data_IF_727312746806
#
_entry.id   IF_727312746806
#
_cell.length_a   1.000
_cell.length_b   1.000
_cell.length_c   1.000
_cell.angle_alpha   90.00
_cell.angle_beta   90.00
_cell.angle_gamma   90.00
#
_symmetry.space_group_name_H-M   'P 1'
#
loop_
_entity.id
_entity.type
_entity.pdbx_description
1 polymer ?
#
# COMPACT_ATOMS: atom_id res chain seq x y z
N UNK A 1 55.74 51.69 -29.15
CA UNK A 1 55.85 51.10 -28.23
C UNK A 1 53.98 50.22 -27.95
N UNK A 2 53.87 49.75 -29.09
CA UNK A 2 52.43 48.86 -29.06
C UNK A 2 52.25 47.51 -29.65
N UNK A 3 53.89 46.86 -29.54
CA UNK A 3 53.80 45.63 -29.87
C UNK A 3 53.64 44.41 -28.77
N UNK A 4 53.62 44.97 -28.01
CA UNK A 4 53.42 44.09 -26.30
C UNK A 4 52.21 43.54 -25.99
N UNK A 5 51.02 44.52 -26.34
CA UNK A 5 49.90 44.28 -25.96
C UNK A 5 49.31 42.82 -26.68
N UNK A 6 49.81 42.28 -27.57
CA UNK A 6 49.14 41.72 -28.87
C UNK A 6 49.33 40.21 -27.94
N UNK A 7 50.65 39.87 -27.97
CA UNK A 7 51.59 38.76 -27.41
C UNK A 7 50.81 38.57 -25.42
N UNK A 8 50.25 39.26 -24.63
CA UNK A 8 49.84 39.23 -23.22
C UNK A 8 48.76 39.13 -23.57
N UNK A 9 47.73 39.64 -24.69
CA UNK A 9 46.17 39.35 -24.77
C UNK A 9 46.25 37.78 -25.53
N UNK A 10 47.07 37.19 -26.23
CA UNK A 10 47.33 35.38 -26.71
C UNK A 10 47.08 34.40 -25.69
N UNK A 11 48.56 35.00 -24.54
CA UNK A 11 48.55 34.09 -23.27
C UNK A 11 47.68 34.35 -22.64
N UNK A 12 46.89 35.16 -22.27
CA UNK A 12 45.51 34.97 -21.51
C UNK A 12 44.34 34.32 -22.32
N UNK A 13 44.01 34.24 -23.33
CA UNK A 13 43.19 33.55 -23.97
C UNK A 13 43.27 31.91 -23.91
N UNK A 14 44.50 32.09 -23.77
CA UNK A 14 45.01 30.30 -23.75
C UNK A 14 45.10 29.55 -22.29
N UNK A 15 45.18 30.54 -21.51
CA UNK A 15 45.58 30.14 -20.03
C UNK A 15 43.77 29.82 -20.01
N UNK A 16 42.77 31.29 -19.95
CA UNK A 16 41.30 30.84 -19.63
C UNK A 16 40.51 29.39 -20.67
N UNK A 17 41.44 29.26 -21.94
CA UNK A 17 40.95 27.96 -22.53
C UNK A 17 41.23 26.98 -21.86
N UNK A 18 42.56 26.37 -20.95
CA UNK A 18 43.13 25.19 -20.53
C UNK A 18 42.45 25.15 -19.02
N UNK A 19 42.38 26.22 -18.43
CA UNK A 19 42.16 26.44 -17.18
C UNK A 19 40.58 25.88 -17.02
N UNK A 20 39.58 26.10 -18.50
CA UNK A 20 38.00 25.63 -18.34
C UNK A 20 38.69 24.28 -18.88
N UNK A 21 39.39 23.55 -19.55
CA UNK A 21 39.56 21.83 -19.65
C UNK A 21 39.64 21.19 -18.81
N UNK A 22 41.14 22.31 -17.91
CA UNK A 22 41.60 21.34 -16.33
C UNK A 22 40.41 21.26 -15.80
N UNK A 23 39.60 22.37 -15.75
CA UNK A 23 37.89 22.08 -14.53
C UNK A 23 37.50 20.99 -14.96
N UNK A 24 37.04 20.62 -16.44
CA UNK A 24 35.80 20.09 -16.81
C UNK A 24 36.71 18.09 -16.76
N UNK A 25 38.13 18.55 -17.12
CA UNK A 25 38.63 17.00 -16.88
C UNK A 25 38.90 16.60 -15.23
N UNK A 26 38.81 17.49 -14.29
CA UNK A 26 39.35 17.64 -12.89
C UNK A 26 37.81 17.08 -12.52
N UNK A 27 36.57 18.00 -12.87
CA UNK A 27 35.21 16.56 -12.65
C UNK A 27 34.99 15.77 -13.33
N UNK A 28 35.25 15.16 -14.54
CA UNK A 28 35.32 14.14 -14.93
C UNK A 28 36.11 12.97 -13.88
N UNK A 29 37.12 13.24 -13.84
CA UNK A 29 38.03 12.06 -12.91
C UNK A 29 37.65 12.32 -11.30
N UNK A 30 37.12 12.81 -11.01
CA UNK A 30 36.48 13.51 -9.55
C UNK A 30 35.27 12.44 -9.47
N UNK A 31 34.63 12.50 -10.50
CA UNK A 31 33.33 11.46 -10.90
C UNK A 31 33.84 10.10 -10.80
N UNK A 32 34.65 9.86 -12.04
CA UNK A 32 35.14 8.27 -12.35
C UNK A 32 35.78 7.95 -10.80
N UNK A 33 36.25 8.80 -10.39
CA UNK A 33 37.35 8.12 -8.82
C UNK A 33 36.10 7.86 -7.87
N UNK A 34 35.06 8.44 -7.82
CA UNK A 34 33.48 8.49 -7.02
C UNK A 34 32.78 6.91 -7.31
N UNK A 35 33.06 7.16 -9.04
CA UNK A 35 32.10 5.61 -9.06
C UNK A 35 32.79 4.34 -8.91
N UNK A 36 34.02 4.46 -9.53
CA UNK A 36 35.21 3.55 -8.91
C UNK A 36 35.67 2.76 -7.50
N UNK A 37 35.27 4.16 -6.64
CA UNK A 37 35.62 3.99 -4.99
C UNK A 37 33.72 2.94 -4.70
N UNK A 38 32.83 3.45 -5.22
CA UNK A 38 31.73 2.96 -4.79
C UNK A 38 31.69 0.91 -6.13
N UNK A 39 32.25 1.12 -6.60
CA UNK A 39 32.55 -0.37 -7.70
C UNK A 39 33.21 -1.24 -6.85
N UNK A 40 34.45 -0.85 -5.89
CA UNK A 40 35.06 -1.66 -5.33
C UNK A 40 34.64 -1.95 -3.94
N UNK A 41 33.82 -0.97 -3.35
CA UNK A 41 33.00 -1.47 -2.25
C UNK A 41 32.07 -2.17 -2.41
N UNK A 42 31.50 -2.51 -3.31
CA UNK A 42 30.19 -3.51 -4.24
C UNK A 42 30.94 -4.55 -4.32
N UNK A 43 32.14 -4.56 -4.77
CA UNK A 43 33.67 -5.76 -5.52
C UNK A 43 33.38 -6.80 -3.79
N UNK A 44 34.08 -5.42 -2.78
CA UNK A 44 34.38 -6.32 -1.20
C UNK A 44 33.35 -6.93 -0.66
N UNK A 45 31.85 -5.82 -0.47
CA UNK A 45 30.50 -6.20 -0.36
C UNK A 45 30.12 -7.89 -0.87
N UNK A 46 30.61 -7.86 -2.19
CA UNK A 46 29.85 -9.29 -2.99
C UNK A 46 30.37 -10.39 -2.59
N UNK A 47 31.99 -9.82 -2.28
CA UNK A 47 33.07 -11.22 -2.15
C UNK A 47 33.03 -11.65 -0.55
N UNK A 48 32.71 -11.08 0.13
CA UNK A 48 32.52 -11.14 1.61
C UNK A 48 31.03 -11.48 2.27
N UNK A 49 29.85 -11.19 1.29
CA UNK A 49 28.70 -11.80 1.14
C UNK A 49 29.19 -13.11 1.14
N UNK A 50 29.42 -14.09 -0.39
CA UNK A 50 29.94 -14.99 -0.79
C UNK A 50 30.84 -15.83 -0.08
N UNK A 51 31.81 -15.59 0.52
CA UNK A 51 32.69 -15.92 1.63
C UNK A 51 31.72 -16.22 2.64
N UNK A 52 30.95 -15.27 3.75
CA UNK A 52 30.33 -15.46 4.62
C UNK A 52 29.00 -16.50 4.22
N UNK A 53 28.35 -16.35 3.42
CA UNK A 53 27.32 -17.68 3.27
C UNK A 53 27.55 -19.15 2.80
N UNK A 54 29.04 -19.01 2.21
CA UNK A 54 29.54 -20.16 2.04
C UNK A 54 30.42 -21.18 3.04
N UNK A 55 30.11 -20.41 4.06
CA UNK A 55 31.59 -21.04 5.08
C UNK A 55 30.44 -21.34 6.48
N UNK A 56 29.26 -20.86 6.73
CA UNK A 56 28.46 -20.80 7.69
C UNK A 56 28.79 -22.27 8.43
N UNK A 57 29.20 -23.41 7.46
CA UNK A 57 28.97 -24.60 8.58
C UNK A 57 30.87 -24.71 9.00
N UNK A 58 31.28 -24.06 8.16
CA UNK A 58 33.20 -24.10 8.77
C UNK A 58 33.63 -23.01 8.97
N UNK A 59 33.43 -22.36 9.66
CA UNK A 59 33.96 -20.95 10.00
C UNK A 59 35.50 -21.28 10.00
N UNK A 60 36.48 -20.22 9.03
CA UNK A 60 37.71 -20.40 9.37
C UNK A 60 38.33 -19.95 10.72
N UNK A 61 39.08 -20.40 12.09
CA UNK A 61 39.42 -19.80 13.15
C UNK A 61 39.90 -18.21 13.28
N UNK A 62 40.09 -17.79 12.11
CA UNK A 62 41.19 -16.43 12.00
C UNK A 62 39.68 -15.65 11.65
N UNK A 63 38.55 -16.04 11.44
CA UNK A 63 37.67 -15.12 10.62
C UNK A 63 35.85 -15.27 11.87
N UNK A 64 36.40 -15.88 12.89
CA UNK A 64 35.43 -16.47 13.53
C UNK A 64 34.76 -15.25 14.44
N UNK A 65 35.62 -14.10 14.69
CA UNK A 65 35.52 -12.77 15.50
C UNK A 65 34.16 -12.16 14.37
N UNK A 66 35.41 -12.14 13.10
CA UNK A 66 34.08 -11.39 11.78
C UNK A 66 32.67 -12.10 11.64
N UNK A 67 32.83 -13.13 11.50
CA UNK A 67 31.58 -14.05 11.47
C UNK A 67 30.54 -13.94 12.33
N UNK A 68 31.12 -13.95 13.84
CA UNK A 68 30.23 -13.40 15.17
C UNK A 68 28.86 -12.09 14.96
N UNK A 69 30.55 -11.28 14.81
CA UNK A 69 29.67 -9.34 14.09
C UNK A 69 28.76 -9.49 13.61
N UNK A 70 28.92 -10.20 12.10
CA UNK A 70 28.37 -10.10 11.04
C UNK A 70 26.64 -10.62 11.30
N UNK A 71 26.85 -11.91 12.28
CA UNK A 71 25.62 -12.56 12.48
C UNK A 71 24.94 -12.00 13.53
N UNK A 72 25.19 -11.49 14.69
CA UNK A 72 25.00 -9.85 15.66
C UNK A 72 24.30 -9.27 14.94
N UNK A 73 24.82 -8.25 13.79
CA UNK A 73 24.35 -7.28 12.86
C UNK A 73 23.33 -7.95 12.71
N UNK A 74 23.12 -8.65 11.60
CA UNK A 74 21.81 -9.43 10.96
C UNK A 74 20.49 -9.78 11.82
N UNK A 75 21.00 -10.26 13.30
CA UNK A 75 19.79 -10.34 14.04
C UNK A 75 19.21 -9.32 14.49
N UNK A 76 20.56 -8.13 15.19
CA UNK A 76 19.77 -6.81 15.59
C UNK A 76 19.23 -5.75 14.56
N UNK A 77 19.21 -6.14 12.94
CA UNK A 77 18.75 -5.52 11.81
C UNK A 77 17.14 -6.30 11.99
N UNK A 78 17.13 -7.41 12.32
CA UNK A 78 15.78 -7.96 12.03
C UNK A 78 14.84 -7.57 13.37
N UNK A 79 15.50 -7.30 14.70
CA UNK A 79 14.67 -6.81 15.67
C UNK A 79 14.58 -5.19 15.23
N UNK A 80 15.00 -4.85 14.84
CA UNK A 80 14.50 -3.10 14.77
C UNK A 80 14.04 -3.22 13.18
N UNK A 81 13.65 -4.03 12.20
CA UNK A 81 12.62 -4.31 11.27
C UNK A 81 11.23 -4.49 11.95
N UNK A 82 11.69 -5.92 13.28
CA UNK A 82 9.91 -5.82 13.67
C UNK A 82 9.85 -5.00 14.68
N UNK A 83 10.68 -3.93 15.26
CA UNK A 83 10.37 -2.46 15.95
C UNK A 83 9.18 -1.51 15.31
N UNK A 84 10.04 -1.58 13.76
CA UNK A 84 9.49 -0.57 12.78
C UNK A 84 7.83 -1.42 12.35
N UNK A 85 8.30 -2.36 12.23
CA UNK A 85 6.78 -3.18 11.89
C UNK A 85 5.22 -3.15 12.89
N UNK A 86 6.15 -3.11 14.09
CA UNK A 86 5.08 -2.50 15.64
C UNK A 86 4.55 -1.60 15.17
N UNK A 87 5.64 -0.14 15.01
CA UNK A 87 5.42 1.22 15.13
C UNK A 87 4.13 1.67 13.91
N UNK A 88 4.24 0.78 12.87
CA UNK A 88 4.02 1.14 11.22
C UNK A 88 2.30 0.99 11.09
N UNK A 89 2.07 -0.05 12.27
CA UNK A 89 0.18 0.16 12.26
C UNK A 89 -0.92 0.74 11.29
N UNK A 90 -0.31 0.07 10.12
CA UNK A 90 -1.33 0.53 8.82
C UNK A 90 -2.52 0.51 9.22
N UNK A 91 -3.12 1.60 8.63
CA UNK A 91 -4.33 1.67 8.96
C UNK A 91 -4.82 0.99 7.24
N UNK A 92 -6.15 0.69 6.79
CA UNK A 92 -6.85 0.41 5.69
C UNK A 92 -7.76 1.68 6.06
N UNK A 93 -7.47 2.39 4.98
CA UNK A 93 -8.89 3.34 4.44
C UNK A 93 -10.04 3.09 4.41
N UNK A 94 -11.36 3.15 5.04
CA UNK A 94 -12.35 2.90 5.15
C UNK A 94 -13.07 3.46 3.60
N UNK A 95 -12.91 4.33 3.02
CA UNK A 95 -13.03 4.89 1.80
C UNK A 95 -12.77 3.97 0.24
N UNK A 96 -11.71 3.71 0.52
CA UNK A 96 -11.01 3.12 -1.05
C UNK A 96 -9.95 1.85 -0.55
N UNK A 97 -9.83 1.60 0.59
CA UNK A 97 -9.23 0.11 0.95
C UNK A 97 -7.82 0.14 0.78
N UNK A 98 -7.27 1.33 0.53
CA UNK A 98 -5.64 1.48 0.14
C UNK A 98 -5.31 1.70 1.68
N UNK A 99 -3.96 0.74 1.87
CA UNK A 99 -3.41 0.69 3.11
C UNK A 99 -2.22 2.07 3.55
N UNK A 100 -2.59 2.55 4.11
CA UNK A 100 -1.81 3.71 4.61
C UNK A 100 -0.45 3.49 5.74
N UNK A 101 0.46 4.46 6.03
CA UNK A 101 1.17 4.05 7.47
C UNK A 101 0.34 4.71 8.49
N UNK A 102 1.14 4.24 9.54
CA UNK A 102 0.08 4.44 11.03
C UNK A 102 0.06 6.26 11.31
N UNK A 103 1.70 6.73 11.02
CA UNK A 103 1.50 8.00 11.08
C UNK A 103 0.93 9.01 9.96
N UNK A 104 0.27 8.63 8.94
CA UNK A 104 -0.26 9.36 7.95
C UNK A 104 -1.82 9.76 8.74
N UNK A 105 -2.15 11.01 8.82
CA UNK A 105 -3.31 11.65 9.16
C UNK A 105 -4.27 11.31 8.29
N UNK A 106 -3.83 11.43 6.61
CA UNK A 106 -4.79 11.12 5.59
C UNK A 106 -4.50 10.16 5.08
N UNK A 107 -5.43 9.61 4.25
CA UNK A 107 -5.16 8.58 3.27
C UNK A 107 -4.68 9.05 1.68
N UNK A 108 -2.66 8.90 1.33
CA UNK A 108 -2.54 8.96 0.09
C UNK A 108 -3.00 8.69 -1.17
N UNK A 109 -4.33 7.79 -1.23
CA UNK A 109 -4.87 7.47 -2.68
C UNK A 109 -6.25 8.31 -2.46
N UNK A 110 -6.90 8.87 -1.30
CA UNK A 110 -8.25 9.62 -1.52
C UNK A 110 -8.21 10.54 -0.49
N UNK A 111 -7.68 10.86 0.05
CA UNK A 111 -7.77 11.95 0.86
C UNK A 111 -7.93 11.63 2.28
N UNK A 112 -9.18 11.17 2.05
CA UNK A 112 -10.33 10.75 3.92
C UNK A 112 -9.23 10.19 4.96
N UNK A 113 -10.09 10.96 5.82
CA UNK A 113 -8.69 11.23 7.04
C UNK A 113 -8.85 9.61 7.20
N UNK A 114 -7.88 9.66 8.47
CA UNK A 114 -7.42 8.29 9.34
C UNK A 114 -8.79 8.06 10.28
N UNK A 115 -9.63 7.16 10.89
CA UNK A 115 -9.98 7.02 11.56
C UNK A 115 -9.63 7.17 13.08
N UNK A 116 -10.39 8.02 13.59
CA UNK A 116 -10.12 7.52 15.43
C UNK A 116 -10.86 6.84 15.98
N UNK A 117 -10.24 6.49 16.71
CA UNK A 117 -10.81 5.03 17.41
C UNK A 117 -11.64 5.61 18.67
N UNK A 118 -13.07 5.59 18.86
CA UNK A 118 -13.71 6.29 19.46
C UNK A 118 -13.95 6.25 21.64
N UNK A 119 -12.92 5.33 21.47
CA UNK A 119 -12.60 4.80 22.73
C UNK A 119 -12.40 5.27 23.73
N UNK A 120 -12.28 6.68 23.62
CA UNK A 120 -11.46 8.10 24.57
C UNK A 120 -12.85 9.32 25.02
N UNK A 121 -13.84 9.20 25.03
CA UNK A 121 -15.08 9.75 25.65
C UNK A 121 -15.99 9.29 26.65
N UNK A 122 -15.36 8.36 27.33
CA UNK A 122 -16.53 8.09 28.53
C UNK A 122 -15.79 8.49 29.91
N UNK A 123 -16.17 9.72 30.26
CA UNK A 123 -16.04 10.25 31.46
C UNK A 123 -17.26 10.50 31.83
N UNK A 124 -17.92 9.78 33.18
CA UNK A 124 -19.21 10.18 33.90
C UNK A 124 -20.28 10.12 33.57
N UNK A 125 -21.68 9.44 33.95
CA UNK A 125 -22.02 9.39 34.72
C UNK A 125 -22.84 7.83 35.15
N UNK A 126 -23.23 6.85 35.92
CA UNK A 126 -24.15 6.68 36.68
C UNK A 126 -24.98 5.14 35.89
N UNK A 127 -25.05 4.02 36.54
CA UNK A 127 -25.25 3.22 36.84
C UNK A 127 -26.85 3.24 37.10
N UNK A 128 -27.54 2.99 36.81
CA UNK A 128 -29.19 2.04 37.40
C UNK A 128 -29.94 1.10 36.41
N UNK A 129 -29.81 0.30 36.49
CA UNK A 129 -30.71 -1.14 36.25
C UNK A 129 -32.60 -0.74 36.09
N UNK A 130 -32.46 -1.58 35.39
CA UNK A 130 -34.17 -2.27 34.58
C UNK A 130 -35.19 -1.03 34.55
N UNK A 131 -35.66 -1.60 32.47
CA UNK A 131 -36.58 -1.91 32.28
C UNK A 131 -36.67 -2.45 30.91
N UNK A 132 -37.47 -3.42 30.92
CA UNK A 132 -37.46 -3.89 29.55
C UNK A 132 -38.87 -3.94 29.45
N UNK A 133 -38.27 -2.82 27.77
CA UNK A 133 -39.79 -2.48 26.99
C UNK A 133 -39.18 -3.05 25.36
N UNK A 134 -40.72 -3.27 24.85
CA UNK A 134 -39.93 -4.19 23.48
C UNK A 134 -40.85 -3.38 22.68
N UNK A 135 -39.77 -2.82 21.83
CA UNK A 135 -40.31 -1.58 20.69
C UNK A 135 -40.35 -2.99 19.62
N UNK A 136 -41.45 -3.04 18.96
CA UNK A 136 -41.29 -3.88 17.68
C UNK A 136 -41.17 -3.59 16.22
N UNK A 137 -40.55 -4.38 15.37
CA UNK A 137 -40.08 -3.99 14.67
C UNK A 137 -40.91 -3.29 13.61
N UNK A 138 -40.91 -2.05 13.17
CA UNK A 138 -41.58 -1.50 11.94
C UNK A 138 -41.52 -2.14 10.34
N UNK A 139 -42.47 -3.03 9.95
CA UNK A 139 -42.50 -2.94 8.86
C UNK A 139 -42.34 -2.13 7.53
N UNK A 140 -41.88 -2.78 6.54
CA UNK A 140 -42.00 -2.17 5.41
C UNK A 140 -43.33 -1.96 4.70
N UNK A 141 -43.75 -0.87 4.67
CA UNK A 141 -45.17 -0.14 3.59
C UNK A 141 -44.86 -0.99 2.32
N UNK A 142 -44.00 -0.77 1.96
CA UNK A 142 -44.27 -1.29 0.23
C UNK A 142 -42.55 -1.32 0.12
N UNK A 143 -42.37 -1.90 -1.15
CA UNK A 143 -40.72 -1.89 -2.01
C UNK A 143 -40.89 -0.90 -2.95
N UNK A 144 -39.63 -0.48 -3.37
CA UNK A 144 -39.26 0.20 -4.55
C UNK A 144 -39.48 -0.47 -5.74
N UNK A 145 -40.16 -0.13 -6.76
CA UNK A 145 -40.82 -0.80 -7.87
C UNK A 145 -39.34 -0.75 -8.91
N UNK A 146 -38.47 0.37 -8.72
CA UNK A 146 -37.03 0.09 -9.36
C UNK A 146 -36.04 -0.85 -8.87
N UNK A 147 -36.16 -0.80 -7.87
CA UNK A 147 -34.81 -1.47 -7.11
C UNK A 147 -35.17 -2.95 -5.93
N UNK A 148 -36.47 -2.59 -5.69
CA UNK A 148 -37.21 -3.79 -4.79
C UNK A 148 -36.79 -3.62 -3.12
N UNK A 149 -35.60 -2.18 -3.02
CA UNK A 149 -35.20 -2.06 -1.39
C UNK A 149 -36.63 -1.69 -0.86
N UNK A 150 -36.86 -2.04 1.04
CA UNK A 150 -38.31 -1.60 1.75
C UNK A 150 -38.45 0.14 1.68
N UNK A 151 -39.62 0.15 1.74
CA UNK A 151 -39.84 1.52 2.69
C UNK A 151 -40.57 2.03 3.21
N UNK A 152 -40.58 2.49 3.94
CA UNK A 152 -41.33 2.92 5.67
C UNK A 152 -42.39 4.33 5.43
N UNK A 153 -42.62 4.84 4.35
CA UNK A 153 -43.49 5.65 4.05
C UNK A 153 -43.29 7.41 4.14
N UNK A 154 -43.99 8.23 3.36
CA UNK A 154 -43.81 9.36 3.42
C UNK A 154 -42.35 10.20 2.61
N UNK A 155 -41.17 8.82 2.03
CA UNK A 155 -40.46 9.55 0.92
C UNK A 155 -41.02 9.90 -0.45
N UNK A 156 -40.36 10.64 -0.93
CA UNK A 156 -40.44 11.56 -2.16
C UNK A 156 -39.88 10.70 -3.32
N UNK A 157 -38.33 10.04 -2.54
CA UNK A 157 -37.34 9.32 -3.67
C UNK A 157 -36.95 8.33 -2.41
N UNK A 158 -36.66 6.91 -3.35
CA UNK A 158 -36.12 5.66 -2.63
C UNK A 158 -34.59 6.44 -2.37
N UNK A 159 -34.21 6.07 -1.10
CA UNK A 159 -33.25 6.41 -1.00
C UNK A 159 -31.99 5.13 -0.98
N UNK A 160 -31.81 3.86 -2.04
CA UNK A 160 -31.04 3.58 -2.37
C UNK A 160 -30.50 3.64 -3.93
N UNK A 161 -31.94 3.96 -4.39
CA UNK A 161 -31.39 4.16 -5.99
C UNK A 161 -32.14 5.40 -6.56
N UNK A 162 -32.49 6.03 -5.65
CA UNK A 162 -32.91 7.55 -6.32
C UNK A 162 -34.42 7.39 -7.34
N UNK A 163 -35.10 6.51 -7.73
CA UNK A 163 -36.23 6.34 -7.70
C UNK A 163 -37.15 6.99 -7.47
N UNK A 164 -37.93 8.03 -8.22
CA UNK A 164 -39.13 8.99 -7.50
C UNK A 164 -40.43 8.41 -7.16
N UNK A 165 -40.95 8.80 -6.10
CA UNK A 165 -41.61 7.97 -5.81
C UNK A 165 -43.10 8.46 -5.97
N UNK A 166 -42.95 9.81 -5.98
CA UNK A 166 -44.23 10.63 -6.04
C UNK A 166 -45.29 10.27 -7.50
N UNK A 167 -44.96 9.45 -8.44
CA UNK A 167 -45.54 9.49 -9.53
C UNK A 167 -46.38 8.33 -9.63
N UNK A 168 -46.59 7.56 -8.76
CA UNK A 168 -47.41 6.17 -8.55
C UNK A 168 -48.25 6.52 -7.63
N UNK A 169 -48.91 7.40 -7.06
CA UNK A 169 -50.04 7.71 -5.87
C UNK A 169 -51.32 7.86 -6.05
N UNK A 170 -51.47 7.34 -7.25
CA UNK A 170 -52.82 7.03 -7.55
C UNK A 170 -53.10 6.21 -8.44
N UNK A 171 -53.12 4.57 -7.96
CA UNK A 171 -53.49 3.88 -8.53
C UNK A 171 -53.70 2.21 -7.20
N UNK A 172 -55.30 2.04 -6.96
CA UNK A 172 -55.17 1.09 -5.92
C UNK A 172 -55.28 0.04 -6.10
N UNK A 173 -54.48 -1.04 -5.35
CA UNK A 173 -55.47 -2.49 -5.03
C UNK A 173 -56.07 -2.93 -6.02
N UNK A 174 -55.17 -4.06 -6.93
CA UNK A 174 -55.36 -5.97 -6.40
C UNK A 174 -54.39 -6.56 -6.11
N UNK A 175 -54.56 -7.08 -4.90
CA UNK A 175 -53.84 -8.58 -5.34
C UNK A 175 -54.19 -9.62 -6.09
N UNK A 176 -53.30 -10.72 -5.97
CA UNK A 176 -53.80 -11.99 -4.93
C UNK A 176 -52.85 -13.01 -5.02
N UNK A 177 -52.02 -13.25 -3.81
CA UNK A 177 -51.61 -14.99 -3.49
C UNK A 177 -50.92 -15.44 -4.53
N UNK A 178 -50.00 -16.12 -3.98
CA UNK A 178 -48.93 -17.66 -3.73
C UNK A 178 -48.42 -18.39 -4.36
N UNK A 179 -46.93 -18.44 -3.67
CA UNK A 179 -45.91 -19.78 -4.66
C UNK A 179 -46.70 -21.03 -4.06
N UNK A 180 -46.76 -22.20 -4.91
CA UNK A 180 -46.21 -23.24 -4.80
C UNK A 180 -45.95 -24.25 -6.01
N UNK A 181 -45.13 -25.29 -5.39
CA UNK A 181 -44.50 -26.29 -6.36
C UNK A 181 -43.79 -26.35 -7.29
N UNK A 182 -42.43 -27.15 -7.46
CA UNK A 182 -41.91 -28.19 -7.94
C UNK A 182 -41.48 -28.20 -8.81
N UNK A 183 -40.35 -29.02 -9.58
CA UNK A 183 -40.08 -29.61 -9.15
C UNK A 183 -38.47 -30.40 -9.87
N UNK A 184 -37.77 -31.43 -9.18
CA UNK A 184 -37.21 -32.36 -10.18
C UNK A 184 -35.92 -31.76 -10.66
N UNK A 185 -35.03 -32.66 -10.36
CA UNK A 185 -33.56 -33.54 -11.00
C UNK A 185 -33.03 -32.44 -11.95
N UNK A 186 -31.45 -32.32 -12.36
CA UNK A 186 -30.97 -33.91 -12.81
C UNK A 186 -29.84 -33.32 -12.61
N UNK A 187 -29.25 -35.06 -12.17
CA UNK A 187 -27.68 -35.69 -11.92
C UNK A 187 -26.78 -35.78 -13.55
N UNK A 188 -26.03 -35.50 -13.57
CA UNK A 188 -24.53 -35.87 -14.13
C UNK A 188 -23.36 -35.97 -14.04
N UNK A 189 -23.03 -37.23 -13.77
CA UNK A 189 -21.41 -37.42 -13.65
C UNK A 189 -20.69 -37.11 -14.67
N UNK A 190 -19.17 -37.11 -14.06
CA UNK A 190 -18.01 -37.90 -15.30
C UNK A 190 -17.03 -36.65 -15.53
N UNK A 191 -15.90 -36.56 -15.74
CA UNK A 191 -15.03 -37.98 -15.14
C UNK A 191 -13.79 -38.01 -15.89
N UNK A 192 -12.29 -37.50 -15.53
CA UNK A 192 -11.32 -38.61 -15.43
C UNK A 192 -10.51 -37.93 -16.60
N UNK A 193 -8.96 -38.35 -16.85
CA UNK A 193 -8.03 -37.23 -16.74
C UNK A 193 -7.32 -37.35 -18.61
N UNK A 194 -5.79 -36.82 -17.65
CA UNK A 194 -4.23 -37.05 -18.10
C UNK A 194 -4.16 -36.59 -19.67
N UNK A 195 -2.70 -36.02 -20.42
CA UNK A 195 -1.71 -36.13 -19.56
C UNK A 195 -0.65 -35.29 -20.40
N UNK A 196 0.60 -35.54 -20.38
CA UNK A 196 1.74 -34.60 -20.90
C UNK A 196 1.44 -34.76 -22.15
N UNK A 197 2.73 -33.96 -22.67
CA UNK A 197 2.99 -34.15 -23.73
C UNK A 197 4.46 -32.60 -24.21
N UNK A 198 5.51 -32.89 -24.51
CA UNK A 198 6.44 -31.78 -24.67
C UNK A 198 5.98 -31.52 -26.45
N UNK A 199 6.77 -30.01 -26.60
CA UNK A 199 7.73 -30.39 -28.02
C UNK A 199 8.64 -28.68 -27.83
N UNK A 200 9.71 -28.75 -28.04
CA UNK A 200 11.01 -28.74 -28.78
C UNK A 200 10.75 -27.91 -29.84
#
# INVERSE_FOLDING_TARGET
MFENIGNTFKNYGEKVKKSAQNFTETNQLNAGIRDTDKKIEQAFASLGNEFYNSHLENVPPEYTEAFNNIAQLIQHKADLVEQLNKLNNAWKCPRCGASNASQMSFCGNCGCPKPVPTSQMEGQEQQEQAHAEEEKPKQPIMFCPNCGTPLYGGEAFCGNCGYNLKKDADVEATETTNEASGDEAVNSNGGAPEGTENNK
#
